data_IF_021545695939
#
_entry.id   IF_021545695939
#
_cell.length_a   1.000
_cell.length_b   1.000
_cell.length_c   1.000
_cell.angle_alpha   90.00
_cell.angle_beta   90.00
_cell.angle_gamma   90.00
#
_symmetry.space_group_name_H-M   'P 1'
#
loop_
_entity.id
_entity.type
_entity.pdbx_description
1 polymer ?
#
# COMPACT_ATOMS: atom_id res chain seq x y z
N UNK A 1 1.85 -15.72 -4.21
CA UNK A 1 1.03 -15.73 -2.72
C UNK A 1 -0.44 -14.21 -2.32
N UNK A 2 -1.36 -15.18 -2.36
CA UNK A 2 -2.56 -14.06 -2.24
C UNK A 2 -2.77 -14.40 -0.62
N UNK A 3 -4.04 -14.48 -0.16
CA UNK A 3 -4.69 -14.46 0.91
C UNK A 3 -5.20 -16.28 0.88
N UNK A 4 -4.24 -16.53 1.70
CA UNK A 4 -5.29 -18.30 1.69
C UNK A 4 -6.63 -17.82 2.00
N UNK A 5 -7.69 -17.84 1.65
CA UNK A 5 -8.86 -18.20 1.80
C UNK A 5 -9.45 -18.72 2.69
N UNK A 6 -8.83 -19.78 2.92
CA UNK A 6 -9.50 -21.15 3.78
C UNK A 6 -8.83 -20.82 4.99
N UNK A 7 -7.97 -19.64 5.28
CA UNK A 7 -6.87 -19.45 6.36
C UNK A 7 -8.30 -18.17 7.04
N UNK A 8 -9.05 -17.25 5.54
CA UNK A 8 -9.34 -16.10 6.48
C UNK A 8 -11.22 -16.02 6.16
N UNK A 9 -11.56 -15.34 4.89
CA UNK A 9 -12.74 -15.28 4.45
C UNK A 9 -13.52 -16.24 4.04
N UNK A 10 -12.67 -17.54 4.09
CA UNK A 10 -13.55 -18.34 2.79
C UNK A 10 -13.28 -19.99 3.79
N UNK A 11 -13.76 -20.10 5.41
CA UNK A 11 -12.74 -20.73 6.00
C UNK A 11 -13.36 -22.19 5.93
N UNK A 12 -12.01 -23.04 5.46
CA UNK A 12 -12.44 -24.58 5.66
C UNK A 12 -12.12 -25.61 6.79
N UNK A 13 -13.01 -26.36 6.95
CA UNK A 13 -12.76 -27.35 8.18
C UNK A 13 -12.49 -28.44 7.46
N UNK A 14 -11.81 -29.72 8.44
CA UNK A 14 -11.79 -31.21 7.82
C UNK A 14 -12.84 -31.84 7.72
N UNK A 15 -13.03 -32.66 6.96
CA UNK A 15 -14.32 -33.40 6.55
C UNK A 15 -13.83 -35.07 7.01
N UNK A 16 -14.71 -35.61 7.45
CA UNK A 16 -14.67 -37.02 7.71
C UNK A 16 -14.08 -38.01 6.44
N UNK A 17 -12.83 -38.42 6.25
CA UNK A 17 -12.20 -39.49 5.09
C UNK A 17 -11.68 -38.68 4.24
N UNK A 18 -11.68 -37.29 4.30
CA UNK A 18 -10.25 -36.63 3.80
C UNK A 18 -9.36 -36.45 3.72
N UNK A 19 -8.55 -35.50 3.09
CA UNK A 19 -6.80 -35.18 3.37
C UNK A 19 -6.93 -33.90 4.89
N UNK A 20 -6.60 -34.02 5.68
CA UNK A 20 -6.60 -32.88 6.43
C UNK A 20 -5.84 -31.64 5.83
N UNK A 21 -6.53 -30.73 6.27
CA UNK A 21 -6.14 -29.28 5.72
C UNK A 21 -5.30 -28.65 6.69
N UNK A 22 -3.86 -28.18 6.33
CA UNK A 22 -2.45 -27.96 7.10
C UNK A 22 -3.21 -26.52 7.39
N UNK A 23 -3.86 -25.79 6.67
CA UNK A 23 -4.00 -24.53 7.34
C UNK A 23 -5.06 -24.14 8.85
N UNK A 24 -4.96 -22.98 9.23
CA UNK A 24 -6.02 -22.88 10.41
C UNK A 24 -7.24 -23.15 10.38
N UNK A 25 -7.94 -23.11 9.17
CA UNK A 25 -9.28 -23.48 9.01
C UNK A 25 -9.78 -24.80 9.40
N UNK A 26 -8.60 -26.08 9.81
CA UNK A 26 -8.65 -27.24 10.51
C UNK A 26 -9.50 -27.48 11.84
N UNK A 27 -9.48 -26.41 12.49
CA UNK A 27 -9.24 -25.81 14.09
C UNK A 27 -11.08 -26.06 14.33
N UNK A 28 -11.50 -25.90 13.21
CA UNK A 28 -12.95 -25.42 13.09
C UNK A 28 -13.36 -24.26 14.16
N UNK A 29 -12.96 -23.75 14.45
CA UNK A 29 -13.39 -22.20 14.84
C UNK A 29 -13.92 -21.01 13.69
N UNK A 30 -14.66 -21.47 13.06
CA UNK A 30 -15.41 -19.93 12.44
C UNK A 30 -15.96 -18.56 12.94
N UNK A 31 -15.48 -17.71 12.87
CA UNK A 31 -16.28 -17.24 13.29
C UNK A 31 -17.33 -15.71 12.30
N UNK A 32 -17.73 -14.79 12.69
CA UNK A 32 -18.94 -14.07 11.98
C UNK A 32 -19.16 -12.55 12.19
N UNK A 33 -18.68 -11.68 11.73
CA UNK A 33 -18.68 -10.43 11.75
C UNK A 33 -20.09 -10.26 10.77
N UNK A 34 -21.26 -9.79 10.86
CA UNK A 34 -22.20 -9.62 10.08
C UNK A 34 -22.35 -10.67 9.24
N UNK A 35 -22.00 -10.52 7.79
CA UNK A 35 -22.35 -11.15 6.96
C UNK A 35 -21.08 -11.43 6.71
N UNK A 36 -19.90 -11.90 7.28
CA UNK A 36 -18.62 -11.92 6.79
C UNK A 36 -17.80 -13.50 7.29
N UNK A 37 -17.91 -14.26 7.03
CA UNK A 37 -16.97 -15.72 7.71
C UNK A 37 -15.95 -15.31 7.82
N UNK A 38 -14.84 -15.94 9.07
CA UNK A 38 -13.82 -15.82 9.28
C UNK A 38 -12.97 -16.82 9.84
N UNK A 39 -11.91 -17.17 9.44
CA UNK A 39 -11.16 -17.81 10.72
C UNK A 39 -10.45 -17.18 11.71
N UNK A 40 -10.43 -17.24 13.00
CA UNK A 40 -9.93 -16.36 13.67
C UNK A 40 -7.96 -16.75 13.77
N UNK A 41 -7.37 -15.54 13.26
CA UNK A 41 -5.93 -15.71 13.26
C UNK A 41 -5.40 -14.79 13.87
N UNK A 42 -4.27 -14.87 15.16
CA UNK A 42 -3.90 -13.72 16.09
C UNK A 42 -4.75 -13.22 16.24
N UNK A 43 -4.89 -11.36 16.12
CA UNK A 43 -6.26 -10.74 16.23
C UNK A 43 -6.65 -10.43 15.60
N UNK A 44 -6.81 -10.94 14.40
CA UNK A 44 -7.91 -10.44 13.32
C UNK A 44 -9.08 -10.42 13.74
N UNK A 45 -9.96 -10.96 14.41
CA UNK A 45 -11.13 -10.95 15.36
C UNK A 45 -11.63 -9.75 15.48
N UNK A 46 -10.75 -9.03 16.42
CA UNK A 46 -10.72 -7.45 16.33
C UNK A 46 -11.06 -6.44 15.27
N UNK A 47 -10.42 -6.80 14.47
CA UNK A 47 -10.31 -6.64 12.78
C UNK A 47 -11.59 -6.68 12.49
N UNK A 48 -11.78 -7.69 11.78
CA UNK A 48 -12.97 -8.35 11.22
C UNK A 48 -14.71 -7.61 11.62
N UNK A 49 -14.62 -7.63 12.87
CA UNK A 49 -15.84 -7.03 13.67
C UNK A 49 -15.60 -5.91 13.30
N UNK A 50 -14.30 -4.92 13.43
CA UNK A 50 -14.87 -3.80 13.76
C UNK A 50 -15.12 -2.90 12.16
N UNK A 51 -14.45 -3.45 11.65
CA UNK A 51 -14.05 -3.02 9.73
C UNK A 51 -15.49 -3.88 9.17
N UNK A 52 -16.29 -4.75 9.24
CA UNK A 52 -16.73 -5.71 8.14
C UNK A 52 -17.97 -5.00 7.27
N UNK A 53 -18.32 -3.51 7.79
CA UNK A 53 -19.49 -2.53 7.46
C UNK A 53 -18.49 -2.28 6.41
N UNK A 54 -17.79 -2.05 5.93
CA UNK A 54 -16.71 -1.35 5.24
C UNK A 54 -15.81 -2.27 4.20
N UNK A 55 -15.99 -3.39 4.65
CA UNK A 55 -15.33 -4.69 3.86
C UNK A 55 -16.27 -4.96 2.41
N UNK A 56 -15.84 -5.30 1.48
CA UNK A 56 -16.19 -6.33 0.67
C UNK A 56 -14.86 -7.77 0.22
N UNK A 57 -15.28 -8.69 0.50
CA UNK A 57 -14.28 -10.18 0.38
C UNK A 57 -15.33 -10.68 -1.21
N UNK A 58 -14.38 -10.69 -2.36
CA UNK A 58 -14.93 -11.58 -3.03
C UNK A 58 -14.18 -12.77 -3.35
N UNK A 59 -15.16 -13.75 -3.42
CA UNK A 59 -14.25 -15.12 -3.46
C UNK A 59 -14.39 -15.71 -4.62
N UNK A 60 -13.38 -16.47 -4.93
CA UNK A 60 -13.17 -16.91 -6.58
C UNK A 60 -12.76 -16.57 -7.69
N UNK A 61 -11.24 -15.33 -7.36
CA UNK A 61 -11.04 -14.46 -8.39
C UNK A 61 -10.08 -15.58 -8.56
N UNK A 62 -9.97 -15.83 -9.70
CA UNK A 62 -8.95 -16.48 -10.84
C UNK A 62 -8.08 -15.76 -11.46
N UNK A 63 -7.09 -15.70 -11.05
CA UNK A 63 -5.82 -14.36 -11.68
C UNK A 63 -4.99 -15.27 -12.77
N UNK A 64 -5.55 -16.24 -13.28
CA UNK A 64 -5.01 -17.57 -14.66
C UNK A 64 -3.72 -17.46 -14.22
N UNK A 65 -2.74 -17.37 -13.29
CA UNK A 65 -1.37 -17.80 -12.89
C UNK A 65 -1.12 -18.67 -11.48
N UNK A 66 0.04 -19.26 -11.66
CA UNK A 66 0.40 -19.74 -10.11
C UNK A 66 1.87 -19.09 -9.99
N UNK A 67 2.38 -18.17 -10.94
CA UNK A 67 3.60 -17.68 -10.23
C UNK A 67 3.45 -16.29 -9.47
N UNK A 68 4.11 -16.20 -8.93
CA UNK A 68 4.23 -15.23 -7.65
C UNK A 68 4.32 -13.85 -7.81
N UNK A 69 5.11 -13.54 -9.33
CA UNK A 69 5.40 -11.79 -9.56
C UNK A 69 4.10 -11.87 -10.57
N UNK A 70 3.84 -12.45 -11.42
CA UNK A 70 2.21 -12.33 -12.15
C UNK A 70 1.41 -12.08 -11.74
N UNK A 71 1.38 -12.98 -10.31
CA UNK A 71 0.33 -12.98 -9.55
C UNK A 71 0.00 -11.42 -8.82
N UNK A 72 1.44 -11.02 -8.44
CA UNK A 72 1.40 -9.44 -7.61
C UNK A 72 1.02 -8.58 -8.48
N UNK A 73 1.44 -8.84 -10.08
CA UNK A 73 1.31 -7.42 -11.22
C UNK A 73 -0.39 -7.74 -11.15
N UNK A 74 -0.85 -8.94 -11.53
CA UNK A 74 -2.28 -9.32 -11.44
C UNK A 74 -2.91 -8.03 -10.09
N UNK A 75 -2.78 -8.07 -9.13
CA UNK A 75 -3.68 -7.81 -8.06
C UNK A 75 -3.37 -6.62 -7.55
N UNK A 76 -2.38 -5.76 -7.93
CA UNK A 76 -1.95 -4.21 -8.27
C UNK A 76 -2.36 -3.79 -9.10
N UNK A 77 -2.49 -4.18 -10.64
CA UNK A 77 -2.83 -3.63 -11.64
C UNK A 77 -3.75 -4.07 -12.56
N UNK A 78 -4.76 -5.13 -12.16
CA UNK A 78 -6.22 -5.97 -12.83
C UNK A 78 -4.90 -6.28 -13.84
N UNK A 79 -3.87 -6.74 -14.46
CA UNK A 79 -3.18 -7.00 -15.81
C UNK A 79 -2.23 -8.13 -15.18
N UNK A 80 -2.03 -8.82 -16.29
CA UNK A 80 -0.69 -10.01 -16.32
C UNK A 80 0.14 -9.74 -16.44
N UNK A 81 0.37 -8.62 -17.42
CA UNK A 81 1.62 -8.26 -17.76
C UNK A 81 1.86 -6.49 -17.04
N UNK A 82 3.24 -6.10 -17.23
CA UNK A 82 4.24 -5.06 -16.85
C UNK A 82 3.64 -3.65 -17.57
N UNK A 83 3.64 -2.93 -17.09
CA UNK A 83 3.61 -1.15 -17.87
C UNK A 83 1.92 -0.85 -17.35
N UNK A 84 1.44 -1.29 -16.88
CA UNK A 84 -0.16 -0.65 -15.86
C UNK A 84 -0.10 -0.10 -14.59
N UNK A 85 -0.54 1.03 -14.71
CA UNK A 85 -0.31 1.72 -13.64
C UNK A 85 -1.24 0.78 -12.03
N UNK A 86 -0.46 0.77 -11.00
CA UNK A 86 -1.52 -0.05 -9.74
C UNK A 86 -3.07 0.69 -9.52
N UNK A 87 -3.68 0.18 -8.95
CA UNK A 87 -4.63 0.61 -8.46
C UNK A 87 -4.51 1.90 -7.38
N UNK A 88 -3.13 2.17 -6.40
CA UNK A 88 -2.95 2.81 -5.63
C UNK A 88 -2.77 4.28 -5.96
N UNK A 89 -1.77 3.93 -7.54
CA UNK A 89 -1.01 4.91 -8.13
C UNK A 89 -2.33 5.51 -9.27
N UNK A 90 -3.09 4.91 -9.55
CA UNK A 90 -4.55 5.42 -10.16
C UNK A 90 -5.11 6.94 -8.91
N UNK A 91 -5.37 6.08 -8.12
CA UNK A 91 -6.04 6.55 -6.87
C UNK A 91 -5.46 7.83 -6.15
N UNK A 92 -4.04 7.74 -6.29
CA UNK A 92 -3.01 9.21 -5.92
C UNK A 92 -2.83 10.01 -7.10
N UNK A 93 -3.38 9.60 -8.39
CA UNK A 93 -2.91 10.50 -9.51
C UNK A 93 -4.18 11.44 -9.42
N UNK A 94 -5.31 10.75 -8.81
CA UNK A 94 -7.10 11.35 -9.11
C UNK A 94 -6.82 12.63 -7.75
N UNK A 95 -6.94 12.07 -6.97
CA UNK A 95 -6.97 12.73 -5.11
C UNK A 95 -6.24 13.28 -4.81
N UNK A 96 -4.55 13.32 -5.05
CA UNK A 96 -3.16 14.16 -4.82
C UNK A 96 -1.99 14.71 -6.00
N UNK A 97 -2.79 15.17 -7.16
CA UNK A 97 -1.75 14.88 -8.03
C UNK A 97 -0.64 16.13 -7.91
N UNK A 98 -1.02 17.20 -7.01
CA UNK A 98 -0.09 18.33 -6.62
C UNK A 98 0.40 18.47 -5.69
N UNK A 99 0.38 17.25 -4.70
CA UNK A 99 0.88 17.11 -3.30
C UNK A 99 2.21 16.84 -3.49
N UNK A 100 3.42 17.07 -3.26
CA UNK A 100 4.73 16.99 -2.83
C UNK A 100 5.32 15.50 -2.69
N UNK A 101 4.17 14.65 -2.23
CA UNK A 101 4.81 13.46 -2.06
C UNK A 101 3.42 12.07 -1.98
N UNK A 102 2.57 12.46 -3.20
CA UNK A 102 1.20 12.27 -3.59
C UNK A 102 1.25 10.69 -3.58
N UNK A 103 2.83 10.23 -3.79
CA UNK A 103 3.03 8.42 -4.05
C UNK A 103 4.23 7.95 -3.34
N UNK A 104 4.26 7.29 -2.27
CA UNK A 104 5.21 7.06 -1.88
C UNK A 104 4.94 5.28 -1.87
N UNK A 105 5.81 4.45 -2.21
CA UNK A 105 6.09 3.08 -2.56
C UNK A 105 7.40 2.52 -1.76
N UNK A 106 7.15 1.70 -0.46
CA UNK A 106 8.43 1.07 0.08
C UNK A 106 8.74 0.21 -0.25
N UNK A 107 8.13 -0.58 -1.56
CA UNK A 107 8.58 -2.04 -2.15
C UNK A 107 7.55 -2.12 -2.95
N UNK A 108 7.88 -3.62 -3.48
CA UNK A 108 6.81 -4.70 -4.36
C UNK A 108 6.05 -3.92 -5.80
N UNK A 109 5.49 -4.04 -6.09
CA UNK A 109 4.61 -3.26 -6.98
C UNK A 109 3.89 -2.06 -7.42
N UNK A 110 5.27 -1.17 -7.63
CA UNK A 110 4.53 0.53 -7.73
C UNK A 110 4.46 1.04 -8.83
N UNK A 111 3.80 0.58 -9.97
CA UNK A 111 4.07 1.23 -11.71
C UNK A 111 3.10 2.28 -11.61
N UNK A 112 3.63 3.33 -11.71
CA UNK A 112 2.42 4.54 -12.07
C UNK A 112 2.20 4.39 -13.27
N UNK A 113 2.83 4.23 -14.28
CA UNK A 113 2.37 4.15 -15.81
C UNK A 113 2.19 5.96 -16.29
N UNK A 114 3.07 6.95 -15.83
CA UNK A 114 3.30 8.42 -15.60
C UNK A 114 2.37 9.01 -15.18
N UNK A 115 1.71 8.29 -14.38
CA UNK A 115 -0.22 9.01 -14.19
C UNK A 115 0.50 10.22 -13.22
N UNK A 116 1.56 9.56 -12.36
CA UNK A 116 1.61 10.28 -11.06
C UNK A 116 3.41 9.89 -10.85
N UNK A 117 3.61 11.05 -10.65
CA UNK A 117 5.33 11.05 -9.63
C UNK A 117 5.38 10.01 -8.23
N UNK A 118 6.18 9.31 -8.33
CA UNK A 118 6.16 8.56 -6.94
C UNK A 118 7.44 8.82 -6.48
N UNK A 119 7.85 8.64 -4.90
CA UNK A 119 9.04 8.58 -4.15
C UNK A 119 9.06 7.13 -3.53
N UNK A 120 9.94 6.40 -3.98
CA UNK A 120 10.46 5.00 -3.09
C UNK A 120 11.36 5.17 -1.93
N UNK A 121 10.84 4.82 -0.94
CA UNK A 121 11.73 4.44 0.19
C UNK A 121 12.06 3.09 0.70
N UNK A 122 13.21 2.90 1.09
CA UNK A 122 13.56 1.59 1.53
C UNK A 122 12.61 0.95 2.73
N UNK A 123 12.25 1.97 3.85
CA UNK A 123 11.77 1.69 5.12
C UNK A 123 10.95 3.02 5.26
N UNK A 124 10.42 2.27 6.40
CA UNK A 124 9.22 3.26 6.87
C UNK A 124 10.40 4.57 8.19
N UNK A 125 11.24 3.58 8.69
CA UNK A 125 12.36 4.86 9.08
C UNK A 125 12.78 5.88 8.91
N UNK A 126 12.92 5.78 7.17
CA UNK A 126 13.62 6.50 6.56
C UNK A 126 12.50 7.70 6.10
N UNK A 127 11.16 7.50 5.97
CA UNK A 127 10.12 8.38 6.03
C UNK A 127 9.98 9.24 7.22
N UNK A 128 10.03 8.56 8.43
CA UNK A 128 9.92 8.96 9.78
C UNK A 128 11.50 10.47 9.85
N UNK A 129 12.38 9.80 9.51
CA UNK A 129 13.61 11.41 9.58
C UNK A 129 13.22 11.99 8.95
N UNK A 130 12.64 11.94 7.78
CA UNK A 130 12.26 13.27 6.95
C UNK A 130 11.26 14.19 7.61
N UNK A 131 10.61 13.03 8.08
CA UNK A 131 9.22 14.08 8.25
C UNK A 131 9.80 14.58 9.86
N UNK A 132 10.21 13.71 10.75
CA UNK A 132 11.33 14.53 12.12
C UNK A 132 12.39 14.40 12.26
N UNK A 133 13.53 14.79 11.24
CA UNK A 133 15.03 14.88 11.30
C UNK A 133 15.54 15.53 12.77
N UNK A 134 14.60 16.15 13.91
CA UNK A 134 14.99 16.51 14.92
C UNK A 134 14.98 15.29 16.09
N UNK A 135 14.37 14.01 15.95
CA UNK A 135 13.85 13.53 16.70
C UNK A 135 14.65 11.89 16.79
N UNK A 136 15.70 11.98 16.01
CA UNK A 136 16.66 10.87 16.27
C UNK A 136 17.89 11.58 17.39
N UNK A 137 17.69 11.06 18.53
CA UNK A 137 18.69 11.67 19.68
C UNK A 137 20.23 10.67 19.20
N UNK A 138 20.67 10.24 18.06
CA UNK A 138 21.79 9.63 17.20
C UNK A 138 22.48 11.04 16.66
N UNK A 139 23.59 11.35 17.36
CA UNK A 139 24.39 12.72 16.50
C UNK A 139 24.74 13.36 15.54
N UNK A 140 23.96 11.96 14.54
CA UNK A 140 24.48 11.56 12.70
C UNK A 140 23.52 12.64 12.19
N UNK A 141 23.15 13.52 12.44
CA UNK A 141 22.37 14.76 11.50
C UNK A 141 23.21 15.08 11.29
N UNK A 142 23.54 14.20 9.63
CA UNK A 142 24.36 15.24 8.34
C UNK A 142 23.78 16.36 8.36
N UNK A 143 23.19 17.57 9.35
CA UNK A 143 22.22 18.88 8.59
C UNK A 143 22.36 19.17 10.04
N UNK A 144 22.43 20.31 10.43
CA UNK A 144 22.56 21.46 11.24
C UNK A 144 21.18 21.88 11.09
N UNK A 145 20.81 22.98 12.51
CA UNK A 145 19.86 23.49 11.95
C UNK A 145 19.42 24.67 10.71
N UNK A 146 20.95 24.94 10.79
CA UNK A 146 20.73 26.20 9.34
C UNK A 146 20.94 25.78 7.73
N UNK A 147 21.67 24.04 8.20
CA UNK A 147 21.06 23.86 6.81
C UNK A 147 20.07 23.27 6.82
N UNK A 148 19.05 23.04 7.43
CA UNK A 148 17.78 22.69 7.40
C UNK A 148 16.66 23.92 7.13
N UNK A 149 17.38 24.56 7.57
CA UNK A 149 16.46 26.20 7.52
C UNK A 149 17.39 26.63 5.84
N UNK A 150 18.52 26.61 5.46
CA UNK A 150 18.94 26.54 3.93
C UNK A 150 18.34 25.68 3.31
N UNK A 151 17.95 24.42 2.92
CA UNK A 151 17.28 23.75 2.63
C UNK A 151 15.81 24.25 2.32
N UNK A 152 15.19 24.07 3.36
CA UNK A 152 14.09 25.06 3.03
C UNK A 152 13.58 26.12 2.36
N UNK A 153 14.27 27.20 2.77
CA UNK A 153 14.43 28.28 2.20
C UNK A 153 14.64 28.08 0.75
N UNK A 154 15.65 27.85 0.07
CA UNK A 154 15.88 26.94 -1.34
C UNK A 154 14.29 26.10 -1.90
N UNK A 155 13.72 25.55 -0.64
CA UNK A 155 12.65 24.82 -1.78
C UNK A 155 11.78 25.48 -1.79
N UNK A 156 11.64 26.80 -0.67
CA UNK A 156 10.37 27.60 -0.56
C UNK A 156 10.49 28.61 -2.00
N UNK A 157 11.81 28.71 -2.32
CA UNK A 157 12.07 29.89 -3.89
C UNK A 157 11.96 28.86 -5.11
N UNK A 158 11.78 27.70 -5.23
CA UNK A 158 12.01 26.74 -5.68
C UNK A 158 10.60 26.50 -6.37
N UNK A 159 9.79 26.83 -5.54
CA UNK A 159 8.13 25.91 -5.77
C UNK A 159 7.56 27.58 -6.09
N UNK A 160 7.83 28.69 -5.55
CA UNK A 160 7.18 30.16 -6.24
C UNK A 160 7.71 30.47 -7.31
N UNK A 161 9.39 29.73 -8.22
CA UNK A 161 9.97 29.88 -9.24
C UNK A 161 9.24 29.19 -9.94
N UNK A 162 8.78 27.87 -9.97
CA UNK A 162 7.82 27.26 -10.65
C UNK A 162 6.17 27.73 -10.75
N UNK A 163 5.89 28.08 -9.93
CA UNK A 163 4.54 28.52 -9.75
C UNK A 163 4.51 29.81 -11.21
N UNK A 164 5.60 30.93 -10.59
CA UNK A 164 5.66 31.84 -11.63
C UNK A 164 6.06 31.61 -13.20
N UNK A 165 6.62 30.37 -13.43
CA UNK A 165 6.43 29.70 -14.85
C UNK A 165 5.64 29.55 -15.40
N UNK A 166 4.77 28.38 -14.29
CA UNK A 166 3.47 27.80 -14.77
C UNK A 166 2.19 29.37 -14.88
N UNK A 167 2.40 30.19 -14.51
CA UNK A 167 1.33 31.71 -14.98
C UNK A 167 2.16 31.80 -16.62
N UNK A 168 3.08 31.96 -17.07
CA UNK A 168 3.81 32.40 -18.04
C UNK A 168 3.38 31.57 -19.14
N UNK A 169 3.35 30.19 -18.49
CA UNK A 169 2.94 29.44 -19.97
C UNK A 169 1.46 28.94 -20.33
N UNK A 170 0.63 29.58 -19.28
CA UNK A 170 -1.05 29.85 -19.47
C UNK A 170 -1.10 31.16 -20.28
N UNK A 171 -0.35 31.81 -20.59
CA UNK A 171 -0.41 32.89 -21.22
C UNK A 171 -0.44 33.48 -22.37
N UNK A 172 0.61 31.95 -23.33
CA UNK A 172 0.94 31.75 -24.71
C UNK A 172 -0.60 30.48 -25.25
#
# INVERSE_FOLDING_TARGET
GGWDVSSYCDPKVNQPGEKDITNWSNNDEIRQAGNLSFAPFANNAAFFEKYYRDMLVINGVDMQTNSHDTGIIHNWSGRNSVGYPSLTAMFAAKNAPDHPLSYINFGGFGQTGNLIRFSRLDDVDALAKIIKPESDGDDRTLRNAEDVARIRAAATARLEWQLTKQNLTSRQ
#
